data_IF_942146786724
#
_entry.id   IF_942146786724
#
_cell.length_a   1.000
_cell.length_b   1.000
_cell.length_c   1.000
_cell.angle_alpha   90.00
_cell.angle_beta   90.00
_cell.angle_gamma   90.00
#
_symmetry.space_group_name_H-M   'P 1'
#
loop_
_entity.id
_entity.type
_entity.pdbx_description
1 polymer ?
#
# COMPACT_ATOMS: atom_id res chain seq x y z
N UNK A 1 33.16 26.25 9.80
CA UNK A 1 33.09 26.84 11.04
C UNK A 1 33.07 25.44 12.37
N UNK A 2 33.57 25.22 13.07
CA UNK A 2 33.32 24.17 14.43
C UNK A 2 33.77 24.66 15.53
N UNK A 3 33.20 24.74 16.07
CA UNK A 3 32.97 25.38 17.50
C UNK A 3 33.15 24.21 18.78
N UNK A 4 34.14 23.86 19.70
CA UNK A 4 34.42 22.68 20.16
C UNK A 4 34.48 22.99 21.78
N UNK A 5 34.09 22.30 22.50
CA UNK A 5 33.81 22.89 24.22
C UNK A 5 34.08 21.19 24.62
N UNK A 6 35.47 21.76 25.13
CA UNK A 6 36.43 20.11 25.95
C UNK A 6 36.05 19.44 26.94
N UNK A 7 35.16 19.84 27.53
CA UNK A 7 33.91 19.72 28.61
C UNK A 7 33.24 20.13 29.33
N UNK A 8 31.97 19.58 28.42
CA UNK A 8 30.53 19.89 28.69
C UNK A 8 29.94 19.03 29.83
N UNK A 9 29.28 19.85 30.57
CA UNK A 9 28.38 18.39 31.55
C UNK A 9 27.01 18.58 31.63
N UNK A 10 26.34 19.32 30.54
CA UNK A 10 24.95 19.58 30.49
C UNK A 10 24.63 20.95 31.45
N UNK A 11 22.87 21.22 31.59
CA UNK A 11 22.29 22.13 31.81
C UNK A 11 21.91 21.78 33.74
N UNK A 12 22.46 22.96 34.39
CA UNK A 12 22.29 22.22 35.92
C UNK A 12 21.49 23.48 36.40
N UNK A 13 20.12 22.90 36.80
CA UNK A 13 19.00 23.87 37.30
C UNK A 13 18.97 23.87 38.66
N UNK A 14 20.28 23.26 39.25
CA UNK A 14 19.76 23.51 40.69
C UNK A 14 20.73 24.91 41.32
N UNK A 15 21.31 25.10 40.54
CA UNK A 15 22.23 26.26 41.10
C UNK A 15 21.72 27.88 40.79
N UNK A 16 22.05 29.08 41.11
CA UNK A 16 21.86 30.15 40.91
C UNK A 16 23.21 30.58 39.95
N UNK A 17 23.06 31.46 39.07
CA UNK A 17 23.54 31.66 37.71
C UNK A 17 24.96 31.40 37.92
N UNK A 18 25.40 32.41 39.07
CA UNK A 18 26.29 32.70 39.53
C UNK A 18 27.61 31.46 40.17
N UNK A 19 27.36 30.50 40.78
CA UNK A 19 26.94 29.34 41.37
C UNK A 19 27.41 28.19 40.52
N UNK A 20 27.42 28.10 38.74
CA UNK A 20 27.53 27.36 38.06
C UNK A 20 28.52 26.91 37.64
N UNK A 21 29.55 25.93 37.59
CA UNK A 21 30.73 25.57 37.01
C UNK A 21 30.80 25.93 35.43
N UNK A 22 31.84 26.50 35.31
CA UNK A 22 32.45 26.33 33.99
C UNK A 22 32.14 25.08 32.73
N UNK A 23 31.53 24.22 33.41
CA UNK A 23 31.96 22.83 32.32
C UNK A 23 30.06 22.83 31.97
N UNK A 24 29.30 23.59 33.12
CA UNK A 24 27.77 23.58 32.99
C UNK A 24 26.89 24.73 32.59
N UNK A 25 25.80 24.52 31.87
CA UNK A 25 25.31 25.75 31.07
C UNK A 25 23.79 26.01 31.97
N UNK A 26 23.41 26.95 32.39
CA UNK A 26 21.97 27.47 32.35
C UNK A 26 20.90 26.88 31.87
N UNK A 27 21.61 27.32 30.67
CA UNK A 27 20.27 26.23 29.01
C UNK A 27 20.73 25.60 28.61
N UNK A 28 20.34 24.16 28.20
CA UNK A 28 20.95 23.32 27.12
C UNK A 28 19.85 23.00 26.36
N UNK A 29 19.62 23.59 25.06
CA UNK A 29 17.73 23.01 24.44
C UNK A 29 18.58 22.65 22.86
N UNK A 30 18.02 21.74 22.65
CA UNK A 30 18.56 21.57 21.15
C UNK A 30 20.32 20.95 20.77
N UNK A 31 20.70 20.08 22.22
CA UNK A 31 21.74 19.48 22.18
C UNK A 31 22.07 18.15 22.31
N UNK A 32 22.58 17.38 22.01
CA UNK A 32 22.71 15.91 22.58
C UNK A 32 23.73 15.83 23.72
N UNK A 33 23.84 15.22 24.52
CA UNK A 33 25.17 15.69 26.01
C UNK A 33 25.03 13.82 25.77
N UNK A 34 26.38 13.33 24.96
CA UNK A 34 26.31 11.81 25.46
C UNK A 34 27.72 11.61 25.12
N UNK A 35 28.29 10.92 26.25
CA UNK A 35 29.52 10.07 26.23
C UNK A 35 30.76 11.32 26.36
N UNK A 36 30.46 12.95 27.20
CA UNK A 36 31.10 13.63 27.23
C UNK A 36 31.48 14.68 26.06
N UNK A 37 30.86 14.25 24.71
CA UNK A 37 30.49 15.00 23.73
C UNK A 37 29.32 16.10 23.63
N UNK A 38 29.63 17.12 23.21
CA UNK A 38 28.20 17.82 22.95
C UNK A 38 28.02 17.73 21.34
N UNK A 39 27.18 17.33 20.68
CA UNK A 39 26.76 17.36 19.41
C UNK A 39 25.53 18.36 18.81
N UNK A 40 25.03 19.24 18.44
CA UNK A 40 23.92 20.10 17.96
C UNK A 40 23.02 19.04 17.65
N UNK A 41 21.85 18.88 17.84
CA UNK A 41 20.49 18.43 17.01
C UNK A 41 20.39 18.77 15.98
N UNK A 42 20.25 18.45 14.86
CA UNK A 42 20.20 19.05 13.87
C UNK A 42 18.69 19.71 13.96
N UNK A 43 18.46 20.84 12.87
CA UNK A 43 17.11 20.84 13.15
C UNK A 43 15.85 20.53 12.42
N UNK A 44 14.37 20.80 12.28
CA UNK A 44 13.64 20.78 11.50
C UNK A 44 13.87 20.80 10.15
N UNK A 45 13.85 20.22 8.96
CA UNK A 45 13.56 20.62 8.06
C UNK A 45 12.07 20.47 7.81
N UNK A 46 12.11 21.73 6.91
CA UNK A 46 10.51 22.04 6.21
C UNK A 46 10.50 20.69 5.20
N UNK A 47 9.23 20.41 5.21
CA UNK A 47 8.68 19.35 4.23
C UNK A 47 7.71 20.15 3.20
N UNK A 48 8.59 20.16 1.71
CA UNK A 48 7.67 20.83 0.73
C UNK A 48 7.70 19.71 -0.35
N UNK A 49 6.18 19.75 -0.57
CA UNK A 49 5.00 20.81 -0.28
C UNK A 49 4.59 20.18 0.79
N UNK A 50 4.07 21.06 1.50
CA UNK A 50 3.52 20.29 2.80
C UNK A 50 2.10 19.48 2.56
N UNK A 51 2.46 18.65 3.56
CA UNK A 51 1.31 17.55 2.84
C UNK A 51 -0.40 18.05 3.50
N UNK A 52 -1.21 17.58 3.53
CA UNK A 52 -2.51 17.63 3.49
C UNK A 52 -2.03 16.17 5.13
N UNK A 53 -2.64 17.21 6.32
CA UNK A 53 -2.53 16.33 7.24
C UNK A 53 -4.49 16.12 8.02
N UNK A 54 -4.46 15.04 7.89
CA UNK A 54 -6.08 14.86 8.88
C UNK A 54 -6.46 15.64 9.60
N UNK A 55 -7.54 15.82 9.70
CA UNK A 55 -7.85 16.72 11.00
C UNK A 55 -8.03 16.30 12.31
N UNK A 56 -7.48 16.33 13.02
CA UNK A 56 -7.33 15.94 14.59
C UNK A 56 -6.71 14.60 13.94
N UNK A 57 -5.58 14.60 13.30
CA UNK A 57 -4.85 13.81 13.30
C UNK A 57 -4.11 12.88 14.31
N UNK A 58 -4.16 11.19 14.85
CA UNK A 58 -3.83 10.82 15.46
C UNK A 58 -2.78 10.07 15.59
N UNK A 59 -3.04 9.17 14.22
CA UNK A 59 -1.96 8.50 13.58
C UNK A 59 -1.23 9.05 12.55
N UNK A 60 0.28 9.07 12.25
CA UNK A 60 0.53 9.80 11.15
C UNK A 60 1.73 8.76 10.31
N UNK A 61 1.93 8.66 9.51
CA UNK A 61 2.97 7.35 8.70
C UNK A 61 3.47 8.11 7.56
N UNK A 62 5.01 7.98 7.52
CA UNK A 62 5.88 8.33 6.10
C UNK A 62 5.92 6.95 5.58
N UNK A 63 5.12 7.05 4.18
CA UNK A 63 5.14 6.41 3.51
C UNK A 63 5.77 6.76 1.93
N UNK A 64 7.00 5.64 1.98
CA UNK A 64 8.25 5.79 0.60
C UNK A 64 9.35 6.84 0.91
N UNK A 65 9.27 7.13 2.24
CA UNK A 65 9.69 8.72 2.89
C UNK A 65 8.97 9.75 2.35
N UNK A 66 8.19 9.97 1.57
CA UNK A 66 8.16 11.33 1.02
C UNK A 66 6.67 11.72 1.00
N UNK A 67 5.59 10.58 1.42
CA UNK A 67 4.51 11.05 1.11
C UNK A 67 3.78 10.53 2.94
N UNK A 68 3.12 11.43 3.60
CA UNK A 68 2.56 11.94 4.77
C UNK A 68 1.42 10.90 4.63
N UNK A 69 1.13 9.89 5.26
CA UNK A 69 -0.02 9.25 5.73
C UNK A 69 -0.90 9.92 6.68
N UNK A 70 -2.17 10.11 7.02
CA UNK A 70 -2.64 10.57 8.15
C UNK A 70 -4.21 10.01 8.69
N UNK A 71 -4.65 9.87 9.45
CA UNK A 71 -5.94 9.29 10.40
C UNK A 71 -6.00 10.14 11.68
N UNK A 72 -7.52 10.35 11.85
CA UNK A 72 -7.84 10.77 13.02
C UNK A 72 -8.17 9.78 13.76
N UNK A 73 -7.86 8.77 13.83
CA UNK A 73 -8.14 7.36 14.76
C UNK A 73 -6.51 6.74 14.79
N UNK A 74 -6.94 5.90 15.99
CA UNK A 74 -5.94 4.80 16.45
C UNK A 74 -5.31 3.96 15.29
N UNK A 75 -4.24 3.92 14.72
CA UNK A 75 -4.23 3.15 13.22
C UNK A 75 -2.95 2.27 13.53
N UNK A 76 -2.76 1.17 13.22
CA UNK A 76 -1.77 0.52 13.01
C UNK A 76 -1.37 0.40 11.48
N UNK A 77 0.15 0.29 10.69
CA UNK A 77 0.68 0.66 9.61
C UNK A 77 1.58 0.18 9.69
N UNK A 78 1.81 -0.43 8.53
CA UNK A 78 3.15 -1.18 8.08
C UNK A 78 3.41 -1.66 6.66
N UNK A 79 4.34 -0.90 6.34
CA UNK A 79 5.20 -1.20 5.05
C UNK A 79 4.69 -3.19 4.38
N UNK A 80 4.89 -3.41 2.97
CA UNK A 80 4.59 -4.49 2.94
C UNK A 80 6.23 -5.06 3.48
N UNK A 81 5.89 -6.24 3.74
CA UNK A 81 7.19 -7.41 4.21
C UNK A 81 7.94 -7.70 2.94
N UNK A 82 7.42 -8.01 1.71
CA UNK A 82 7.98 -8.18 0.69
C UNK A 82 9.28 -7.24 0.58
N UNK A 83 10.57 -7.44 0.33
CA UNK A 83 11.62 -7.01 0.18
C UNK A 83 11.32 -6.78 -1.37
N UNK A 84 11.51 -5.43 -1.64
CA UNK A 84 11.41 -5.24 -3.01
C UNK A 84 9.82 -5.12 -3.99
N UNK A 85 8.83 -4.74 -3.04
CA UNK A 85 7.77 -5.03 -3.58
C UNK A 85 7.29 -3.98 -4.72
N UNK A 86 7.12 -4.84 -5.72
CA UNK A 86 6.90 -3.61 -7.05
C UNK A 86 5.52 -2.83 -6.62
N UNK A 87 4.74 -2.82 -5.94
CA UNK A 87 3.63 -2.10 -5.82
C UNK A 87 3.59 -1.63 -4.74
N UNK A 88 4.73 -1.34 -4.05
CA UNK A 88 5.06 -0.72 -2.84
C UNK A 88 3.86 -1.01 -1.49
N UNK A 89 3.55 -2.14 -1.13
CA UNK A 89 2.03 -1.65 -1.12
C UNK A 89 2.20 -1.31 1.06
N UNK A 90 1.19 -1.00 1.49
CA UNK A 90 1.29 -0.37 2.62
C UNK A 90 0.39 -1.38 3.63
N UNK A 91 0.21 -1.88 4.61
CA UNK A 91 -1.17 -2.68 5.09
C UNK A 91 -1.20 -2.01 6.60
N UNK A 92 -2.64 -1.43 6.36
CA UNK A 92 -3.28 -0.87 7.99
C UNK A 92 -4.55 -1.03 8.63
N UNK A 93 -4.56 -1.42 9.59
CA UNK A 93 -5.76 -1.46 10.77
C UNK A 93 -6.25 -0.58 11.74
N UNK A 94 -7.35 -0.57 11.94
CA UNK A 94 -7.66 0.42 13.30
C UNK A 94 -8.90 1.47 12.67
N UNK A 95 -9.21 1.51 11.48
CA UNK A 95 -9.93 2.10 10.46
C UNK A 95 -11.01 1.76 9.87
N UNK A 96 -11.58 0.32 10.18
CA UNK A 96 -12.54 -0.46 10.21
C UNK A 96 -12.32 -2.05 9.75
N UNK A 97 -12.49 -2.39 8.83
CA UNK A 97 -12.00 -3.65 8.00
C UNK A 97 -11.07 -3.32 7.78
N UNK A 98 -9.67 -4.15 7.71
CA UNK A 98 -8.23 -4.49 7.39
C UNK A 98 -8.36 -3.95 5.76
N UNK A 99 -7.22 -3.21 5.57
CA UNK A 99 -7.12 -2.47 3.81
C UNK A 99 -5.58 -2.74 3.53
N UNK A 100 -5.11 -2.81 2.32
CA UNK A 100 -4.08 -1.79 1.94
C UNK A 100 -3.89 -1.27 0.55
N UNK A 101 -2.91 -0.21 0.72
CA UNK A 101 -2.50 1.01 -0.50
C UNK A 101 -1.69 0.20 -1.16
N UNK A 102 -1.55 1.17 -2.56
CA UNK A 102 -0.41 0.87 -3.52
C UNK A 102 0.30 1.78 -4.38
N UNK A 103 1.19 1.95 -4.52
CA UNK A 103 1.58 2.85 -5.45
C UNK A 103 0.68 3.59 -6.34
N UNK A 104 -0.28 3.42 -6.73
CA UNK A 104 -0.98 3.45 -7.76
C UNK A 104 -2.29 4.68 -7.44
N UNK A 105 -2.81 4.09 -5.83
CA UNK A 105 -3.90 4.62 -5.77
C UNK A 105 -3.35 5.20 -3.99
N UNK A 106 -2.21 5.13 -3.27
CA UNK A 106 -1.60 5.48 -2.39
C UNK A 106 -2.20 7.33 -2.40
N UNK A 107 -1.68 7.44 -3.53
CA UNK A 107 -1.45 9.30 -3.03
C UNK A 107 -2.24 10.12 -4.52
N UNK A 108 -2.39 11.01 -4.08
CA UNK A 108 -3.78 12.00 -4.62
C UNK A 108 -3.98 13.16 -4.21
N UNK A 109 -4.90 13.62 -4.57
CA UNK A 109 -5.33 15.11 -3.98
C UNK A 109 -6.01 15.12 -2.36
N UNK A 110 -4.98 15.80 -1.30
CA UNK A 110 -5.65 16.03 0.17
C UNK A 110 -5.06 14.83 0.74
N UNK A 111 -5.56 14.52 1.92
CA UNK A 111 -5.21 13.68 2.86
C UNK A 111 -4.68 11.96 2.60
N UNK A 112 -4.02 11.49 2.84
CA UNK A 112 -3.67 10.37 2.34
C UNK A 112 -3.42 9.17 3.51
N UNK A 113 -3.63 8.05 3.32
CA UNK A 113 -3.86 7.30 1.94
C UNK A 113 -5.30 7.87 0.93
N UNK A 114 -4.85 7.92 -0.32
CA UNK A 114 -5.95 8.95 -0.88
C UNK A 114 -7.15 7.47 -1.13
N UNK A 115 -6.66 6.35 -2.09
CA UNK A 115 -7.96 5.24 -1.88
C UNK A 115 -6.98 3.83 -1.43
N UNK A 116 -7.75 2.82 -1.49
CA UNK A 116 -7.31 1.73 -0.91
C UNK A 116 -8.05 0.48 -1.13
N UNK A 117 -7.60 -0.69 -0.66
CA UNK A 117 -8.81 -1.91 -1.37
C UNK A 117 -8.66 -2.85 0.45
N UNK A 118 -10.06 -3.36 0.17
CA UNK A 118 -10.01 -4.32 1.61
C UNK A 118 -9.31 -5.60 1.41
N UNK A 119 -8.50 -5.53 2.44
CA UNK A 119 -7.56 -7.08 2.71
C UNK A 119 -8.48 -7.58 2.69
N UNK A 120 -8.56 -9.09 1.60
CA UNK A 120 -8.75 -10.32 1.48
C UNK A 120 -9.56 -10.13 -0.22
N UNK A 121 -10.22 -11.32 -0.44
CA UNK A 121 -11.26 -11.59 -1.90
C UNK A 121 -12.32 -10.57 -1.38
N UNK A 122 -12.91 -9.32 -2.16
CA UNK A 122 -14.26 -9.16 -2.47
C UNK A 122 -15.28 -10.10 -2.86
N UNK A 123 -16.17 -10.11 -2.02
CA UNK A 123 -17.13 -11.28 -2.79
C UNK A 123 -17.70 -9.99 -4.21
N UNK A 124 -17.68 -11.43 -5.41
CA UNK A 124 -17.94 -10.83 -6.22
C UNK A 124 -19.60 -10.43 -6.09
N UNK A 125 -19.85 -9.49 -7.00
CA UNK A 125 -21.26 -8.85 -6.96
C UNK A 125 -22.37 -9.89 -7.95
N UNK A 126 -21.91 -10.61 -8.85
CA UNK A 126 -22.86 -12.03 -9.01
C UNK A 126 -21.89 -13.07 -9.60
N UNK A 127 -22.46 -14.39 -9.95
CA UNK A 127 -21.79 -15.65 -10.08
C UNK A 127 -21.61 -15.12 -11.47
N UNK A 128 -20.36 -15.69 -12.50
CA UNK A 128 -20.75 -15.39 -13.68
C UNK A 128 -19.98 -16.96 -14.07
N UNK A 129 -21.34 -17.68 -15.27
CA UNK A 129 -20.61 -18.39 -15.52
C UNK A 129 -20.91 -18.74 -17.02
N UNK A 130 -19.86 -18.56 -18.48
CA UNK A 130 -19.78 -18.69 -19.60
C UNK A 130 -19.89 -19.91 -19.79
N UNK A 131 -21.16 -20.58 -20.66
CA UNK A 131 -20.96 -21.62 -21.80
C UNK A 131 -20.35 -21.09 -23.04
N UNK A 132 -19.45 -21.56 -23.15
CA UNK A 132 -19.10 -21.45 -25.00
C UNK A 132 -19.15 -23.16 -25.70
N UNK A 133 -20.04 -23.36 -26.40
CA UNK A 133 -20.06 -24.28 -27.26
C UNK A 133 -19.28 -23.89 -28.48
N UNK A 134 -18.44 -24.87 -28.87
CA UNK A 134 -17.44 -25.18 -29.86
C UNK A 134 -18.23 -25.36 -31.07
N UNK A 135 -18.27 -24.42 -32.10
CA UNK A 135 -19.19 -24.42 -33.40
C UNK A 135 -18.01 -25.47 -34.20
N UNK A 136 -18.46 -26.25 -34.49
CA UNK A 136 -17.74 -27.62 -35.41
C UNK A 136 -17.67 -27.18 -36.84
N UNK A 137 -18.44 -26.25 -37.11
CA UNK A 137 -18.80 -25.97 -38.42
C UNK A 137 -17.02 -25.71 -38.98
N UNK A 138 -16.34 -24.60 -38.37
CA UNK A 138 -15.09 -24.04 -38.79
C UNK A 138 -14.17 -25.41 -38.92
N UNK A 139 -14.69 -27.00 -38.88
CA UNK A 139 -14.03 -28.22 -38.79
C UNK A 139 -14.19 -29.03 -40.42
N UNK A 140 -15.04 -27.95 -41.16
CA UNK A 140 -15.33 -28.47 -42.74
C UNK A 140 -14.82 -27.99 -43.14
N UNK A 141 -13.55 -29.29 -43.27
CA UNK A 141 -12.62 -29.35 -44.59
C UNK A 141 -13.23 -29.25 -45.88
N UNK A 142 -13.75 -28.39 -46.11
CA UNK A 142 -14.64 -28.17 -47.90
C UNK A 142 -15.98 -29.14 -48.19
N UNK A 143 -16.80 -29.87 -46.72
CA UNK A 143 -17.68 -30.89 -47.06
C UNK A 143 -19.16 -29.83 -46.74
N UNK A 144 -19.96 -30.38 -46.74
CA UNK A 144 -21.48 -29.69 -47.09
C UNK A 144 -22.07 -29.22 -45.72
N UNK A 145 -22.30 -28.58 -44.96
CA UNK A 145 -22.51 -28.40 -44.05
C UNK A 145 -24.21 -28.75 -43.79
N UNK A 146 -24.86 -29.02 -44.70
CA UNK A 146 -25.75 -29.90 -44.87
C UNK A 146 -26.04 -31.22 -44.70
N UNK A 147 -24.80 -32.03 -45.41
CA UNK A 147 -24.53 -33.43 -44.56
C UNK A 147 -24.77 -33.86 -42.95
N UNK A 148 -24.77 -32.63 -42.06
CA UNK A 148 -24.69 -33.36 -40.75
C UNK A 148 -25.95 -32.97 -40.19
N UNK A 149 -26.55 -33.37 -39.36
CA UNK A 149 -27.24 -33.65 -37.75
C UNK A 149 -26.93 -32.02 -37.49
N UNK A 150 -27.68 -31.24 -36.74
CA UNK A 150 -27.14 -29.98 -35.78
C UNK A 150 -27.94 -30.46 -34.31
N UNK A 151 -27.32 -30.16 -33.61
CA UNK A 151 -27.43 -30.11 -32.15
C UNK A 151 -28.57 -29.53 -31.78
N UNK A 152 -29.91 -30.32 -31.23
CA UNK A 152 -31.16 -29.97 -30.97
C UNK A 152 -31.39 -28.63 -29.56
N UNK A 153 -29.94 -28.31 -28.68
CA UNK A 153 -29.82 -27.64 -28.36
C UNK A 153 -29.18 -26.07 -27.68
N UNK A 154 -27.87 -26.69 -29.07
CA UNK A 154 -27.22 -25.74 -29.46
C UNK A 154 -27.03 -24.92 -31.20
N UNK A 155 -27.35 -25.59 -31.83
CA UNK A 155 -27.68 -24.93 -33.54
C UNK A 155 -26.60 -25.39 -34.25
N UNK A 156 -25.44 -25.60 -33.89
CA UNK A 156 -24.41 -25.84 -34.17
C UNK A 156 -24.60 -27.61 -34.89
N UNK A 157 -23.35 -27.84 -36.00
CA UNK A 157 -23.42 -29.16 -36.72
C UNK A 157 -22.95 -29.83 -35.60
N UNK A 158 -22.94 -31.20 -35.67
CA UNK A 158 -22.65 -32.38 -35.07
C UNK A 158 -21.92 -33.39 -36.20
N UNK A 159 -20.04 -32.74 -35.98
CA UNK A 159 -19.49 -33.59 -36.79
C UNK A 159 -19.10 -34.81 -36.65
N UNK A 160 -18.62 -35.29 -35.67
CA UNK A 160 -18.45 -36.43 -34.82
C UNK A 160 -19.25 -36.92 -33.23
N UNK A 161 -19.67 -38.10 -33.58
CA UNK A 161 -21.29 -38.38 -32.87
C UNK A 161 -21.31 -38.99 -31.29
N UNK A 162 -20.05 -38.01 -30.88
CA UNK A 162 -20.01 -37.65 -29.49
C UNK A 162 -18.85 -37.68 -28.98
N UNK A 163 -18.19 -36.19 -29.84
CA UNK A 163 -17.39 -35.21 -29.10
C UNK A 163 -18.17 -33.43 -29.14
N UNK A 164 -18.66 -33.75 -28.27
CA UNK A 164 -19.53 -32.88 -27.64
C UNK A 164 -19.14 -31.83 -26.38
N UNK A 165 -17.40 -31.61 -27.06
CA UNK A 165 -16.64 -31.08 -25.77
C UNK A 165 -17.37 -29.85 -25.45
N UNK A 166 -18.05 -29.62 -24.23
CA UNK A 166 -18.65 -28.31 -23.55
C UNK A 166 -17.70 -27.93 -22.59
N UNK A 167 -17.38 -27.00 -23.23
CA UNK A 167 -16.12 -26.21 -22.14
C UNK A 167 -16.74 -25.70 -21.24
N UNK A 168 -16.66 -26.20 -20.23
CA UNK A 168 -17.17 -25.15 -19.00
C UNK A 168 -15.63 -24.36 -18.29
N UNK A 169 -16.31 -23.27 -18.91
CA UNK A 169 -14.89 -21.99 -17.72
C UNK A 169 -15.37 -21.76 -16.56
N UNK A 170 -14.85 -22.19 -15.45
CA UNK A 170 -15.21 -20.90 -14.19
C UNK A 170 -14.19 -19.65 -14.57
N UNK A 171 -14.67 -18.61 -14.71
CA UNK A 171 -13.75 -17.52 -14.36
C UNK A 171 -14.14 -17.13 -13.06
N UNK A 172 -12.77 -17.22 -12.09
CA UNK A 172 -12.04 -16.76 -11.21
C UNK A 172 -11.56 -15.55 -11.14
N UNK A 173 -12.93 -13.98 -10.60
CA UNK A 173 -11.97 -12.71 -10.66
C UNK A 173 -10.60 -12.74 -9.86
N UNK A 174 -9.38 -12.54 -10.45
CA UNK A 174 -8.16 -12.04 -10.27
C UNK A 174 -7.75 -10.75 -9.79
N UNK A 175 -7.55 -10.42 -9.00
CA UNK A 175 -7.06 -8.85 -8.50
C UNK A 175 -5.90 -8.24 -9.64
N UNK A 176 -5.52 -7.06 -9.86
CA UNK A 176 -4.89 -6.72 -11.09
C UNK A 176 -3.29 -6.99 -10.35
N UNK A 177 -3.43 -7.05 -9.20
CA UNK A 177 -1.59 -8.24 -8.70
C UNK A 177 -2.21 -9.83 -8.95
N UNK A 178 -2.93 -10.45 -9.71
CA UNK A 178 -2.41 -12.15 -9.45
C UNK A 178 -3.36 -12.64 -8.74
N UNK A 179 -3.85 -11.95 -7.54
CA UNK A 179 -4.43 -12.68 -6.58
C UNK A 179 -5.94 -13.23 -6.26
#
# INVERSE_FOLDING_TARGET
MKIAVSTFKGQNNAFAPRLINTEQAQKASNCIVRNGNLTPRKGNSVVTPAPTIANNAKTIFLYKGTHWFSWPKDVDVVDSPIAEDEYDRAYYTGDGVPRYTNSSIATGAGVQPFANNTLGLDSPDAFSASVNYHDQSNDLNGRDPADFDTEPESGYLNLETDDDETRFYVCTYVTDFGE
#
